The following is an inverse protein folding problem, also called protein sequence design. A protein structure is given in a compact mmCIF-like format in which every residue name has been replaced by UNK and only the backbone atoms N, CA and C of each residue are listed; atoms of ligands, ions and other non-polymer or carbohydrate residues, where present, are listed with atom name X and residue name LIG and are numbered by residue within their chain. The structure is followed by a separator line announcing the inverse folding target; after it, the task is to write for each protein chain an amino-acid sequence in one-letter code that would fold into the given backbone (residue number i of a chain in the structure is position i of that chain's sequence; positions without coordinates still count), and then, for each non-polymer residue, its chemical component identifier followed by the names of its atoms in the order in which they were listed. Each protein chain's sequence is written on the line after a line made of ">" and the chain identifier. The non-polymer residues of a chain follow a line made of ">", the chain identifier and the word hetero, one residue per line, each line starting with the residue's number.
data_IF_058092455298
#
_entry.id   IF_058092455298
#
_cell.length_a   1.000
_cell.length_b   1.000
_cell.length_c   1.000
_cell.angle_alpha   90.00
_cell.angle_beta   90.00
_cell.angle_gamma   90.00
#
_symmetry.space_group_name_H-M   'P 1'
#
loop_
_entity.id
_entity.type
_entity.pdbx_description
1 polymer ?
#
# COMPACT_ATOMS: atom_id res chain seq x y z
N UNK A 1 -13.20 22.60 12.97
CA UNK A 1 -12.47 22.78 12.17
C UNK A 1 -11.12 21.76 11.76
N UNK A 2 -10.36 21.33 11.66
CA UNK A 2 -9.84 20.27 11.90
C UNK A 2 -10.13 19.03 10.93
N UNK A 3 -11.33 18.38 12.31
CA UNK A 3 -12.00 17.17 11.53
C UNK A 3 -12.48 17.56 10.15
N UNK A 4 -13.10 18.80 9.53
CA UNK A 4 -13.49 19.09 8.51
C UNK A 4 -12.86 18.61 7.46
N UNK A 5 -11.79 19.46 7.72
CA UNK A 5 -10.63 19.51 6.17
C UNK A 5 -9.77 18.12 6.08
N UNK A 6 -10.02 17.10 7.51
CA UNK A 6 -9.11 15.92 7.35
C UNK A 6 -10.50 14.76 6.59
N UNK A 7 -11.28 15.76 6.71
CA UNK A 7 -12.51 14.46 6.29
C UNK A 7 -12.44 14.88 4.54
N UNK A 8 -12.70 15.87 4.20
CA UNK A 8 -12.77 16.62 3.10
C UNK A 8 -11.12 16.11 2.49
N UNK A 9 -10.30 16.00 2.89
CA UNK A 9 -8.95 15.61 2.51
C UNK A 9 -9.02 13.88 2.11
N UNK A 10 -9.93 13.22 3.39
CA UNK A 10 -9.76 11.58 2.60
C UNK A 10 -10.95 11.18 1.67
N UNK A 11 -11.75 12.10 1.79
CA UNK A 11 -12.88 12.43 0.55
C UNK A 11 -12.29 12.21 -0.87
N UNK A 12 -11.38 13.88 -0.95
CA UNK A 12 -10.66 14.08 -1.88
C UNK A 12 -9.85 12.93 -2.56
N UNK A 13 -8.96 12.65 -1.61
CA UNK A 13 -7.64 11.26 -2.07
C UNK A 13 -8.80 10.11 -2.94
N UNK A 14 -9.72 9.49 -1.77
CA UNK A 14 -10.75 8.18 -1.96
C UNK A 14 -11.03 8.55 -3.12
N UNK A 15 -11.65 9.22 -3.46
CA UNK A 15 -12.62 10.39 -4.77
C UNK A 15 -11.46 10.00 -6.24
N UNK A 16 -10.06 10.43 -5.78
CA UNK A 16 -9.18 10.74 -6.56
C UNK A 16 -9.06 9.25 -7.51
N UNK A 17 -8.57 8.44 -6.03
CA UNK A 17 -8.25 7.20 -6.66
C UNK A 17 -9.34 6.14 -7.27
N UNK A 18 -10.53 6.35 -6.55
CA UNK A 18 -11.90 5.68 -7.57
C UNK A 18 -12.14 6.13 -8.95
N UNK A 19 -11.92 7.20 -9.20
CA UNK A 19 -11.74 7.44 -10.77
C UNK A 19 -10.92 7.20 -11.51
N UNK A 20 -9.38 6.83 -11.43
CA UNK A 20 -8.85 6.41 -11.81
C UNK A 20 -9.01 4.52 -12.23
N UNK A 21 -8.61 4.50 -13.86
CA UNK A 21 -8.92 3.09 -14.18
C UNK A 21 -7.40 2.23 -13.23
N UNK A 22 -8.29 0.66 -12.94
CA UNK A 22 -7.31 -0.10 -11.46
C UNK A 22 -5.63 0.04 -11.83
N UNK A 23 -5.63 -0.08 -13.36
CA UNK A 23 -4.05 0.01 -13.32
C UNK A 23 -3.00 0.80 -12.90
N UNK A 24 -4.23 1.78 -13.32
CA UNK A 24 -3.18 3.59 -13.23
C UNK A 24 -3.01 4.01 -12.09
N UNK A 25 -4.75 3.41 -11.15
CA UNK A 25 -4.49 3.77 -9.53
C UNK A 25 -3.47 2.81 -8.46
N UNK A 26 -2.80 1.61 -9.36
CA UNK A 26 -2.28 0.92 -8.43
C UNK A 26 -0.70 1.30 -9.10
N UNK A 27 -0.72 1.71 -9.85
CA UNK A 27 1.07 2.62 -10.24
C UNK A 27 1.00 3.73 -9.34
N UNK A 28 -0.07 4.52 -9.46
CA UNK A 28 -0.37 6.05 -8.35
C UNK A 28 -0.11 6.00 -7.13
N UNK A 29 -0.33 4.37 -6.57
CA UNK A 29 -0.80 4.45 -5.12
C UNK A 29 1.12 3.49 -5.30
N UNK A 30 1.85 2.96 -6.05
CA UNK A 30 2.98 2.77 -5.90
C UNK A 30 3.48 3.94 -5.78
N UNK A 31 3.45 5.29 -6.54
CA UNK A 31 4.12 7.01 -6.31
C UNK A 31 3.87 7.39 -4.97
N UNK A 32 2.80 7.14 -4.24
CA UNK A 32 2.62 7.21 -3.41
C UNK A 32 3.30 7.22 -1.80
N UNK A 33 2.99 5.96 -2.29
CA UNK A 33 3.73 4.49 -1.04
C UNK A 33 5.69 5.13 -1.12
N UNK A 34 5.85 5.38 -2.74
CA UNK A 34 7.31 5.96 -2.55
C UNK A 34 7.93 7.10 -2.15
N UNK A 35 6.86 8.05 -1.96
CA UNK A 35 7.21 9.83 -1.43
C UNK A 35 6.84 9.49 -0.28
N UNK A 36 5.96 8.57 0.66
CA UNK A 36 5.52 8.14 1.73
C UNK A 36 7.00 7.70 2.42
N UNK A 37 7.53 6.53 1.71
CA UNK A 37 8.80 6.22 2.41
C UNK A 37 10.00 7.40 2.61
N UNK A 38 10.00 8.27 2.08
CA UNK A 38 11.11 9.11 1.38
C UNK A 38 10.59 10.13 2.57
N UNK A 39 9.54 11.19 2.18
CA UNK A 39 9.04 11.95 3.38
C UNK A 39 8.91 11.56 5.09
N UNK A 40 8.54 10.08 5.45
CA UNK A 40 8.00 9.74 6.44
C UNK A 40 9.06 9.11 7.55
N UNK A 41 10.60 10.14 7.69
CA UNK A 41 11.65 9.46 8.64
C UNK A 41 11.37 8.85 9.67
N UNK A 42 10.34 8.98 10.30
CA UNK A 42 9.83 8.50 11.72
C UNK A 42 9.67 7.35 11.60
N UNK A 43 8.32 6.98 10.70
CA UNK A 43 8.01 5.22 10.48
C UNK A 43 9.12 4.79 9.20
N UNK A 44 9.92 5.27 8.91
CA UNK A 44 11.00 4.51 8.24
C UNK A 44 12.24 4.06 9.54
N UNK A 45 12.38 4.94 10.00
CA UNK A 45 13.42 4.30 11.64
C UNK A 45 12.47 3.57 12.76
N UNK A 46 11.56 3.21 12.73
CA UNK A 46 10.80 2.28 13.25
C UNK A 46 10.53 1.17 12.96
N UNK A 47 10.39 0.93 11.26
CA UNK A 47 10.22 -0.17 10.57
C UNK A 47 11.56 -0.62 9.99
N UNK A 48 12.80 0.10 10.22
CA UNK A 48 14.22 -0.84 10.23
C UNK A 48 14.68 -1.23 11.43
N UNK A 49 14.09 -0.70 12.67
CA UNK A 49 14.13 -1.33 13.96
C UNK A 49 13.48 -2.79 14.15
N UNK A 50 12.32 -2.72 13.74
CA UNK A 50 11.37 -4.26 13.61
C UNK A 50 12.03 -4.91 12.50
N UNK A 51 12.10 -4.55 11.68
CA UNK A 51 13.42 -5.45 10.54
C UNK A 51 14.29 -5.85 10.96
N UNK A 52 15.04 -4.93 11.71
CA UNK A 52 16.06 -5.73 12.57
C UNK A 52 16.38 -6.71 13.76
N UNK A 53 15.23 -6.59 14.29
CA UNK A 53 14.43 -7.56 15.51
C UNK A 53 14.19 -8.95 14.80
N UNK A 54 13.26 -8.60 13.61
CA UNK A 54 12.67 -10.10 12.84
C UNK A 54 13.50 -10.54 11.93
N UNK A 55 14.39 -9.83 11.44
CA UNK A 55 15.37 -10.59 10.34
C UNK A 55 16.99 -10.06 10.84
N UNK A 56 17.50 -11.08 12.30
CA UNK A 56 18.88 -10.28 12.62
C UNK A 56 19.88 -10.83 11.38
N UNK A 57 19.36 -11.73 10.95
CA UNK A 57 20.52 -12.45 9.97
C UNK A 57 20.93 -11.33 8.76
N UNK A 58 19.71 -10.99 8.20
CA UNK A 58 20.12 -9.54 6.68
C UNK A 58 20.55 -8.40 7.10
N UNK A 59 21.55 -8.30 6.04
CA UNK A 59 21.91 -7.00 6.30
C UNK A 59 20.94 -5.78 6.56
N UNK A 60 21.48 -4.31 6.42
CA UNK A 60 21.17 -3.21 6.68
C UNK A 60 20.57 -3.18 5.32
N UNK A 61 21.31 -3.16 3.84
CA UNK A 61 20.90 -3.31 2.76
C UNK A 61 19.53 -3.58 2.36
N UNK A 62 19.58 -4.88 2.45
CA UNK A 62 18.73 -5.92 2.36
C UNK A 62 17.61 -5.59 3.10
N UNK A 63 17.66 -5.10 4.67
CA UNK A 63 16.56 -4.51 5.41
C UNK A 63 15.49 -3.29 4.74
N UNK A 64 16.50 -2.65 3.91
CA UNK A 64 16.13 -0.93 3.35
C UNK A 64 15.25 -1.84 2.28
N UNK A 65 15.54 -2.60 1.38
CA UNK A 65 15.31 -2.96 0.31
C UNK A 65 13.50 -3.53 0.88
N UNK A 66 13.56 -4.47 1.47
CA UNK A 66 12.59 -5.28 2.75
C UNK A 66 11.47 -4.09 2.47
N UNK A 67 11.84 -2.65 3.57
CA UNK A 67 11.13 -1.74 3.77
C UNK A 67 10.65 -1.05 2.77
N UNK A 68 11.17 -0.54 1.95
CA UNK A 68 11.00 -0.21 0.60
C UNK A 68 9.65 -0.60 -0.02
N UNK A 69 10.06 -1.42 -0.27
CA UNK A 69 9.35 -3.03 -1.08
C UNK A 69 7.22 -2.76 -0.11
N UNK A 70 7.99 -3.17 1.28
CA UNK A 70 6.60 -2.63 2.13
C UNK A 70 5.51 -1.36 1.68
N UNK A 71 6.48 -0.40 1.62
CA UNK A 71 6.05 0.95 1.72
C UNK A 71 5.57 1.50 0.26
N UNK A 72 5.99 0.53 -0.83
CA UNK A 72 5.51 0.86 -2.03
C UNK A 72 4.27 -0.53 -1.95
N UNK A 73 4.39 -1.39 -1.65
CA UNK A 73 3.37 -2.03 -1.51
C UNK A 73 1.80 -1.58 -0.23
N UNK A 74 2.26 -1.11 0.31
CA UNK A 74 1.04 -0.08 1.05
C UNK A 74 0.33 0.66 0.05
N UNK A 75 1.20 1.26 -0.87
CA UNK A 75 0.56 2.51 -1.56
C UNK A 75 -0.25 1.73 -2.39
N UNK A 76 0.59 0.84 -3.32
CA UNK A 76 -0.66 -0.50 -3.41
C UNK A 76 -1.85 -0.87 -3.14
N UNK A 77 -1.71 -1.26 -1.81
CA UNK A 77 -2.87 -1.92 -0.84
C UNK A 77 -4.07 -0.44 -0.76
N UNK A 78 -3.79 0.72 -0.66
CA UNK A 78 -4.55 1.37 -0.35
C UNK A 78 -5.33 1.54 -1.68
N UNK A 79 -4.32 1.49 -3.11
CA UNK A 79 -5.50 1.88 -3.98
C UNK A 79 -6.34 0.51 -4.60
N UNK A 80 -5.87 -0.37 -4.00
CA UNK A 80 -6.97 -1.53 -4.35
C UNK A 80 -7.85 -1.53 -3.48
N UNK A 81 -7.60 -0.90 -1.92
CA UNK A 81 -9.16 -1.00 -1.22
C UNK A 81 -9.85 0.13 -1.46
N UNK A 82 -9.42 1.21 -2.62
CA UNK A 82 -10.31 1.67 -3.29
C UNK A 82 -11.19 1.68 -4.28
N UNK A 83 -10.39 0.33 -4.66
CA UNK A 83 -11.02 -0.78 -5.98
C UNK A 83 -12.13 -1.58 -5.50
N UNK A 84 -11.94 -2.35 -4.11
CA UNK A 84 -12.55 -2.84 -3.38
C UNK A 84 -14.29 -3.34 -3.77
N UNK A 85 -14.89 -2.00 -3.84
CA UNK A 85 -16.11 -2.03 -4.17
C UNK A 85 -16.60 -2.78 -5.93
N UNK A 86 -15.34 -2.72 -6.57
CA UNK A 86 -15.50 -3.53 -7.93
C UNK A 86 -15.52 -5.07 -7.52
N UNK A 87 -14.73 -5.58 -6.77
CA UNK A 87 -14.97 -6.99 -6.94
C UNK A 87 -16.33 -7.45 -6.21
N UNK A 88 -16.98 -8.82 -7.46
CA UNK A 88 -18.07 -9.18 -7.92
C UNK A 88 -17.96 -10.57 -7.30
N UNK A 89 -18.73 -11.56 -7.01
CA UNK A 89 -18.41 -13.06 -6.97
C UNK A 89 -17.85 -13.14 -8.53
N UNK A 90 -18.68 -13.08 -9.36
CA UNK A 90 -18.20 -13.31 -11.19
C UNK A 90 -17.19 -13.25 -11.50
N UNK A 91 -16.43 -11.84 -10.65
CA UNK A 91 -15.09 -11.27 -11.21
C UNK A 91 -13.79 -11.66 -10.16
N UNK A 92 -14.35 -12.31 -9.21
CA UNK A 92 -13.19 -12.47 -8.08
C UNK A 92 -12.11 -13.56 -8.30
N UNK A 93 -12.56 -14.46 -9.43
CA UNK A 93 -11.31 -15.47 -9.75
C UNK A 93 -10.57 -14.72 -10.78
N UNK A 94 -11.03 -13.53 -11.67
CA UNK A 94 -10.40 -13.16 -12.37
C UNK A 94 -8.87 -12.21 -11.51
N UNK A 95 -8.95 -11.79 -10.41
CA UNK A 95 -8.19 -11.19 -9.13
C UNK A 95 -7.89 -11.93 -7.96
N UNK A 96 -8.27 -12.89 -7.57
CA UNK A 96 -7.82 -13.38 -6.44
C UNK A 96 -7.47 -14.79 -6.76
N UNK A 97 -6.33 -15.41 -6.31
CA UNK A 97 -6.00 -16.99 -6.69
C UNK A 97 -5.66 -17.14 -5.32
N UNK A 98 -6.32 -18.42 -4.50
CA UNK A 98 -6.21 -19.28 -3.42
C UNK A 98 -5.07 -20.46 -3.67
N UNK A 99 -4.23 -20.07 -2.84
CA UNK A 99 -3.19 -20.77 -2.79
C UNK A 99 -3.27 -22.96 -2.40
N UNK A 100 -4.35 -22.62 -1.52
CA UNK A 100 -4.66 -23.86 -0.50
C UNK A 100 -5.64 -24.87 -1.06
N UNK A 101 -6.44 -23.89 -2.14
CA UNK A 101 -7.98 -24.41 -2.77
C UNK A 101 -7.20 -25.67 -3.85
N UNK A 102 -6.32 -26.00 -4.21
CA UNK A 102 -5.41 -26.44 -5.63
C UNK A 102 -5.26 -28.18 -4.86
N UNK A 103 -5.74 -28.75 -3.80
CA UNK A 103 -5.37 -30.04 -3.69
C UNK A 103 -6.88 -30.43 -3.36
#
# INVERSE_FOLDING_TARGET
>A
MVARCEYLLFLAFFSFFRLLPFRLAFHTGEGVGWLLYLLDRSHRRVGLLNLALVFPHKSEAERRTILRESWLNLGRLVAEFCHLHTLTPENLSERVRFADLAQ
#
